data_IF_658543446143
#
_entry.id   IF_658543446143
#
_cell.length_a   1.000
_cell.length_b   1.000
_cell.length_c   1.000
_cell.angle_alpha   90.00
_cell.angle_beta   90.00
_cell.angle_gamma   90.00
#
_symmetry.space_group_name_H-M   'P 1'
#
loop_
_entity.id
_entity.type
_entity.pdbx_description
1 polymer ?
#
# COMPACT_ATOMS: atom_id res chain seq x y z
N UNK A 1 6.15 -17.59 15.12
CA UNK A 1 6.34 -15.70 15.43
C UNK A 1 8.16 -15.85 16.09
N UNK A 2 7.73 -16.83 17.69
CA UNK A 2 9.12 -17.00 18.19
C UNK A 2 10.60 -17.21 17.63
N UNK A 3 10.12 -17.87 16.64
CA UNK A 3 11.60 -18.04 15.76
C UNK A 3 12.38 -17.20 14.91
N UNK A 4 11.48 -16.06 14.80
CA UNK A 4 12.18 -14.38 13.40
C UNK A 4 12.31 -13.75 14.57
N UNK A 5 12.11 -13.39 15.47
CA UNK A 5 12.64 -12.15 16.09
C UNK A 5 14.30 -12.36 16.28
N UNK A 6 14.63 -10.82 16.01
CA UNK A 6 16.07 -11.18 15.89
C UNK A 6 15.97 -9.31 16.30
N UNK A 7 17.14 -9.07 16.63
CA UNK A 7 17.45 -7.71 16.98
C UNK A 7 17.94 -7.08 15.81
N UNK A 8 17.73 -5.81 15.93
CA UNK A 8 17.57 -4.51 14.89
C UNK A 8 18.64 -4.71 14.47
N UNK A 9 19.47 -4.13 13.31
CA UNK A 9 20.55 -3.52 13.29
C UNK A 9 21.09 -2.26 13.41
N UNK A 10 20.16 -1.51 13.63
CA UNK A 10 20.12 0.22 14.42
C UNK A 10 18.84 0.46 14.86
N UNK A 11 18.88 1.15 16.12
CA UNK A 11 17.87 1.79 16.97
C UNK A 11 18.43 3.03 17.27
N UNK A 12 17.74 4.11 16.34
CA UNK A 12 17.57 5.38 16.01
C UNK A 12 16.50 6.15 16.51
N UNK A 13 16.19 7.65 16.70
CA UNK A 13 15.05 8.43 16.85
C UNK A 13 14.93 8.64 18.30
N UNK A 14 14.39 9.30 18.86
CA UNK A 14 14.15 9.93 20.13
C UNK A 14 13.87 8.20 20.85
N UNK A 15 14.69 8.64 22.25
CA UNK A 15 14.61 7.12 22.82
C UNK A 15 14.68 5.72 22.10
N UNK A 16 15.18 5.86 21.19
CA UNK A 16 15.64 4.71 20.29
C UNK A 16 14.37 4.04 19.88
N UNK A 17 13.47 4.66 19.29
CA UNK A 17 12.13 4.07 18.90
C UNK A 17 12.13 3.40 17.85
N UNK A 18 12.67 3.81 16.76
CA UNK A 18 12.72 3.66 15.37
C UNK A 18 13.96 2.16 15.40
N UNK A 19 13.48 1.49 14.80
CA UNK A 19 14.17 0.26 14.90
C UNK A 19 14.07 -0.34 13.29
N UNK A 20 15.44 -0.52 12.56
CA UNK A 20 16.36 -0.56 11.75
C UNK A 20 16.89 -2.17 11.21
N UNK A 21 15.94 -3.15 10.34
CA UNK A 21 16.55 -4.62 10.47
C UNK A 21 17.70 -4.31 8.67
N UNK A 22 16.97 -3.70 7.65
CA UNK A 22 17.63 -3.84 6.57
C UNK A 22 17.16 -2.21 5.85
N UNK A 23 18.33 -1.85 5.54
CA UNK A 23 18.46 -0.95 4.84
C UNK A 23 18.02 -0.30 3.20
N UNK A 24 17.81 0.35 2.88
CA UNK A 24 16.97 0.62 1.30
C UNK A 24 18.12 -0.52 0.44
N UNK A 25 17.00 -0.97 -0.41
CA UNK A 25 17.48 -1.40 -1.64
C UNK A 25 16.98 -0.91 -2.90
N UNK A 26 17.52 -0.68 -4.05
CA UNK A 26 16.76 0.26 -5.43
C UNK A 26 16.73 -0.72 -6.07
N UNK A 27 16.20 -2.54 -5.97
CA UNK A 27 15.34 -3.65 -6.50
C UNK A 27 14.44 -3.83 -5.93
N UNK A 28 13.95 -3.24 -4.54
CA UNK A 28 12.78 -3.26 -4.04
C UNK A 28 11.94 -2.06 -3.99
N UNK A 29 10.61 -2.19 -3.87
CA UNK A 29 8.94 -1.73 -3.59
C UNK A 29 9.02 -1.82 -2.30
N UNK A 30 8.56 -0.73 -1.60
CA UNK A 30 8.18 -0.64 -0.10
C UNK A 30 6.83 -0.08 0.34
N UNK A 31 6.23 -0.61 1.11
CA UNK A 31 4.99 -0.37 2.00
C UNK A 31 5.23 0.24 3.65
N UNK A 32 4.74 1.38 3.76
CA UNK A 32 4.87 2.08 4.68
C UNK A 32 3.66 2.28 5.81
N UNK A 33 2.86 1.98 6.61
CA UNK A 33 1.67 1.47 7.22
C UNK A 33 2.11 2.03 8.68
N UNK A 34 1.18 3.17 8.91
CA UNK A 34 1.50 4.16 9.79
C UNK A 34 -0.23 4.09 10.54
N UNK A 35 -0.30 3.86 11.65
CA UNK A 35 -1.15 4.03 12.64
C UNK A 35 -0.99 5.12 13.76
N UNK A 36 -1.91 6.00 13.99
CA UNK A 36 -2.03 7.74 14.49
C UNK A 36 -2.46 7.94 15.73
N UNK A 37 -1.74 7.96 16.63
CA UNK A 37 -2.12 8.33 18.08
C UNK A 37 -1.72 10.08 18.38
N UNK A 38 -2.55 10.71 18.96
CA UNK A 38 -2.81 11.85 19.23
C UNK A 38 -1.02 12.44 20.23
N UNK A 39 -0.63 11.67 20.82
CA UNK A 39 0.83 11.47 21.27
C UNK A 39 0.72 12.17 22.81
N UNK A 40 -0.50 12.63 23.40
CA UNK A 40 -0.31 12.89 24.80
C UNK A 40 -1.26 12.21 25.79
N UNK A 41 -1.96 11.02 24.66
CA UNK A 41 -2.57 9.78 25.43
C UNK A 41 -1.98 8.81 25.74
N UNK A 42 -1.99 7.52 26.20
CA UNK A 42 -1.91 5.93 26.43
C UNK A 42 -1.25 5.53 25.39
N UNK A 43 -2.02 5.31 24.11
CA UNK A 43 -1.53 4.63 22.78
C UNK A 43 -0.43 5.60 21.88
N UNK A 44 0.30 4.78 21.15
CA UNK A 44 1.36 5.49 20.57
C UNK A 44 0.65 5.16 19.23
N UNK A 45 1.70 6.68 18.27
CA UNK A 45 1.66 6.11 16.81
C UNK A 45 2.78 4.80 16.28
N UNK A 46 2.92 4.15 15.61
CA UNK A 46 3.48 3.39 15.42
C UNK A 46 3.39 3.47 13.88
N UNK A 47 4.34 2.26 12.92
CA UNK A 47 4.18 2.14 11.73
C UNK A 47 5.19 0.84 11.44
N UNK A 48 4.93 0.46 10.68
CA UNK A 48 5.85 -0.79 10.29
C UNK A 48 6.03 -0.66 8.57
N UNK A 49 7.53 -0.66 7.99
CA UNK A 49 7.67 -0.21 6.81
C UNK A 49 8.03 -2.13 6.14
N UNK A 50 7.74 -2.62 5.72
CA UNK A 50 7.93 -3.92 4.50
C UNK A 50 8.35 -3.72 3.11
N UNK A 51 9.03 -4.70 2.61
CA UNK A 51 9.21 -5.38 1.46
C UNK A 51 7.67 -5.36 0.71
N UNK A 52 7.13 -5.12 -0.56
CA UNK A 52 5.82 -5.38 -0.81
C UNK A 52 6.60 -6.77 -1.56
N UNK A 53 7.57 -7.19 -2.18
CA UNK A 53 7.46 -8.27 -2.72
C UNK A 53 7.10 -9.91 -1.88
N UNK A 54 7.56 -9.68 -0.51
CA UNK A 54 7.92 -11.02 0.41
C UNK A 54 6.86 -10.79 1.39
N UNK A 55 6.59 -9.74 1.92
CA UNK A 55 5.95 -8.68 3.46
C UNK A 55 7.00 -9.12 4.18
N UNK A 56 8.47 -8.89 4.05
CA UNK A 56 9.62 -9.03 5.30
C UNK A 56 9.36 -7.74 6.00
N UNK A 57 9.38 -7.22 7.53
CA UNK A 57 9.33 -6.25 7.99
C UNK A 57 10.84 -5.75 8.04
N UNK A 58 11.28 -4.58 7.45
CA UNK A 58 12.44 -3.89 7.53
C UNK A 58 13.27 -3.11 8.41
N UNK A 59 11.83 -2.13 8.95
CA UNK A 59 11.82 -1.26 9.98
C UNK A 59 10.71 -1.25 10.40
N UNK A 60 10.58 -0.33 11.71
CA UNK A 60 9.23 -0.12 12.74
C UNK A 60 9.99 0.93 13.76
N UNK A 61 8.69 1.37 13.67
CA UNK A 61 8.89 2.87 14.72
C UNK A 61 7.49 2.54 15.80
N UNK A 62 7.55 3.32 17.35
CA UNK A 62 6.52 3.52 18.19
C UNK A 62 6.99 4.26 18.97
N UNK A 63 6.23 5.51 19.41
CA UNK A 63 6.55 6.48 20.24
C UNK A 63 5.02 7.23 20.56
N UNK A 64 5.63 8.31 20.69
CA UNK A 64 4.59 9.53 21.12
C UNK A 64 5.05 10.85 20.31
N UNK A 65 5.06 11.23 19.19
CA UNK A 65 5.61 12.31 18.20
C UNK A 65 4.28 13.22 18.14
N UNK A 66 4.37 14.75 18.51
CA UNK A 66 3.63 15.39 17.84
C UNK A 66 3.07 14.80 16.70
N UNK A 67 1.61 15.21 16.06
CA UNK A 67 1.31 15.20 14.76
C UNK A 67 2.18 15.62 13.85
N UNK A 68 2.72 16.90 13.64
CA UNK A 68 3.75 17.40 12.78
C UNK A 68 4.62 16.71 12.67
N UNK A 69 5.47 16.44 13.80
CA UNK A 69 6.76 15.72 14.06
C UNK A 69 6.43 14.00 13.51
N UNK A 70 5.21 13.50 13.29
CA UNK A 70 5.06 12.15 12.93
C UNK A 70 4.88 12.27 11.25
N UNK A 71 4.20 13.57 11.07
CA UNK A 71 4.17 13.18 9.63
C UNK A 71 5.59 13.40 8.94
N UNK A 72 6.46 14.22 9.56
CA UNK A 72 8.18 14.85 9.12
C UNK A 72 8.60 12.93 8.98
N UNK A 73 8.35 12.47 10.34
CA UNK A 73 9.28 11.23 10.11
C UNK A 73 8.91 10.17 9.03
N UNK A 74 7.10 10.17 9.10
CA UNK A 74 7.03 9.34 7.88
C UNK A 74 6.98 9.89 6.43
N UNK A 75 7.48 11.03 6.00
CA UNK A 75 7.46 11.73 4.74
C UNK A 75 9.32 11.49 4.87
N UNK A 76 10.16 11.48 5.81
CA UNK A 76 11.74 11.01 5.95
C UNK A 76 11.75 9.65 5.45
N UNK A 77 11.00 8.93 6.14
CA UNK A 77 11.31 7.32 6.41
C UNK A 77 10.61 7.02 4.50
N UNK A 78 9.52 7.52 4.39
CA UNK A 78 9.23 7.47 3.12
C UNK A 78 9.81 7.46 1.90
N UNK A 79 10.41 8.65 1.77
CA UNK A 79 11.76 9.25 1.03
C UNK A 79 13.28 8.40 1.06
N UNK A 80 13.59 8.28 1.94
CA UNK A 80 14.84 7.14 2.34
C UNK A 80 14.61 5.61 1.79
N UNK A 81 13.32 5.02 1.99
CA UNK A 81 12.57 3.88 0.99
C UNK A 81 12.17 3.54 -0.25
N UNK A 82 12.90 4.78 -1.38
CA UNK A 82 12.65 4.96 -2.51
C UNK A 82 11.24 5.36 -2.83
N UNK A 83 10.40 6.04 -1.72
CA UNK A 83 9.47 6.62 -1.91
C UNK A 83 8.09 5.77 -2.04
N UNK A 84 7.88 5.25 -0.44
CA UNK A 84 7.50 3.91 0.05
C UNK A 84 5.84 4.34 -0.48
N UNK A 85 4.99 3.49 -1.01
CA UNK A 85 4.15 3.36 -0.37
C UNK A 85 3.41 3.46 0.96
N UNK A 86 2.66 4.58 1.09
CA UNK A 86 2.54 5.26 2.54
C UNK A 86 1.07 5.02 2.37
N UNK A 87 0.60 4.26 3.63
CA UNK A 87 -0.86 4.04 4.53
C UNK A 87 -0.96 4.81 5.69
N UNK A 88 -1.75 5.61 5.56
CA UNK A 88 -1.75 6.15 6.79
C UNK A 88 -3.22 5.81 7.62
N UNK A 89 -3.35 5.05 8.75
CA UNK A 89 -5.30 5.68 9.12
C UNK A 89 -5.61 6.38 9.09
N UNK A 90 -6.74 6.69 8.75
CA UNK A 90 -7.31 8.30 8.23
C UNK A 90 -8.73 8.44 9.32
N UNK A 91 -8.56 7.55 10.41
CA UNK A 91 -9.90 8.12 11.34
C UNK A 91 -9.54 9.00 12.40
N UNK A 92 -9.84 10.27 12.62
CA UNK A 92 -10.16 10.98 13.73
C UNK A 92 -8.62 12.14 13.56
N UNK A 93 -7.54 11.85 13.96
CA UNK A 93 -6.70 12.76 13.81
C UNK A 93 -5.30 12.29 12.79
N UNK A 94 -6.14 11.12 12.30
CA UNK A 94 -5.15 10.75 10.63
C UNK A 94 -5.48 11.54 9.69
N UNK A 95 -6.26 11.93 9.69
CA UNK A 95 -6.54 13.34 8.28
C UNK A 95 -5.51 14.33 8.54
N UNK A 96 -4.73 14.74 9.91
CA UNK A 96 -4.62 15.67 10.14
C UNK A 96 -2.83 15.31 9.40
N UNK A 97 -2.67 14.27 9.66
CA UNK A 97 -0.94 13.84 9.44
C UNK A 97 -0.79 13.51 7.72
N UNK A 98 -2.30 13.57 7.23
CA UNK A 98 -2.35 13.36 5.80
C UNK A 98 -2.42 14.77 4.79
N UNK A 99 -2.85 15.40 5.75
CA UNK A 99 -3.01 16.73 4.89
C UNK A 99 -1.41 17.70 5.37
N UNK A 100 -0.79 17.53 6.41
CA UNK A 100 0.81 17.58 6.74
C UNK A 100 1.57 16.82 6.03
N UNK A 101 1.31 15.69 5.25
CA UNK A 101 2.12 15.07 4.50
C UNK A 101 1.70 15.77 2.73
N UNK A 102 0.82 16.39 2.44
CA UNK A 102 0.40 16.83 1.35
C UNK A 102 1.15 17.93 0.78
N UNK A 103 1.00 18.96 2.38
CA UNK A 103 1.85 19.98 2.60
C UNK A 103 3.31 19.70 2.50
N UNK A 104 3.76 18.74 2.90
CA UNK A 104 5.76 18.13 2.83
C UNK A 104 5.89 18.14 1.24
N UNK A 105 4.63 17.62 0.63
CA UNK A 105 5.16 16.65 -1.26
C UNK A 105 5.18 15.82 -1.23
N UNK A 106 4.76 15.10 -0.14
CA UNK A 106 4.35 13.60 -0.34
C UNK A 106 3.86 12.84 -1.15
N UNK A 107 4.10 12.29 -2.67
CA UNK A 107 3.27 12.24 -3.47
C UNK A 107 2.93 10.65 -3.85
N UNK A 108 3.64 9.71 -2.57
CA UNK A 108 2.98 8.13 -3.00
C UNK A 108 1.99 7.86 -1.75
N UNK A 109 0.95 8.54 -1.81
CA UNK A 109 -0.09 8.12 -0.57
C UNK A 109 -1.14 7.23 -0.81
N UNK A 110 -1.22 6.04 -0.34
CA UNK A 110 -2.17 5.34 -0.94
C UNK A 110 -3.84 5.80 -0.64
N UNK A 111 -4.34 5.67 -1.27
CA UNK A 111 -5.84 6.21 -1.23
C UNK A 111 -6.96 5.18 -1.18
N UNK A 112 -8.06 5.47 -0.90
CA UNK A 112 -9.24 4.05 -0.54
C UNK A 112 -10.11 4.87 -1.51
N UNK A 113 -11.40 3.67 -1.63
CA UNK A 113 -12.99 4.55 -2.10
C UNK A 113 -13.49 4.36 -1.16
N UNK A 114 -14.32 5.51 -0.75
CA UNK A 114 -15.51 5.24 0.52
C UNK A 114 -16.41 4.48 -0.02
N UNK A 115 -16.39 3.37 1.84
CA UNK A 115 -17.37 2.42 1.22
C UNK A 115 -16.92 0.77 0.97
N UNK A 116 -16.08 1.08 0.16
CA UNK A 116 -15.42 -0.27 -0.05
C UNK A 116 -14.51 -0.66 -0.12
N UNK A 117 -13.62 0.05 0.43
CA UNK A 117 -11.82 0.40 0.53
C UNK A 117 -10.99 -0.80 0.03
N UNK A 118 -11.92 -0.18 -1.46
CA UNK A 118 -10.51 -0.58 -2.66
C UNK A 118 -9.38 0.48 -2.41
N UNK A 119 -8.49 -0.24 -3.23
CA UNK A 119 -6.83 0.55 -3.27
C UNK A 119 -7.79 1.76 -4.79
N UNK A 120 -7.90 2.87 -4.85
CA UNK A 120 -7.27 3.41 -5.74
C UNK A 120 -6.18 4.63 -6.29
N UNK A 121 -5.78 4.68 -7.58
CA UNK A 121 -4.50 5.04 -8.17
C UNK A 121 -4.65 6.67 -7.65
N UNK A 122 -3.49 7.14 -6.83
CA UNK A 122 -3.42 8.68 -6.32
C UNK A 122 -3.52 9.79 -7.52
N UNK A 123 -3.52 9.54 -8.56
CA UNK A 123 -3.88 10.17 -10.61
C UNK A 123 -5.21 10.21 -10.32
N UNK A 124 -6.20 9.16 -10.02
CA UNK A 124 -7.36 8.84 -10.72
C UNK A 124 -8.34 9.33 -9.37
N UNK A 125 -7.65 9.31 -8.16
CA UNK A 125 -7.95 9.64 -6.70
C UNK A 125 -8.44 11.74 -6.63
N UNK A 126 -7.34 12.11 -7.34
CA UNK A 126 -7.82 13.14 -7.63
C UNK A 126 -9.22 14.02 -8.29
N UNK A 127 -9.39 13.28 -9.31
CA UNK A 127 -10.22 13.03 -9.97
C UNK A 127 -12.01 12.64 -9.86
N UNK A 128 -11.40 11.56 -8.32
CA UNK A 128 -12.87 10.86 -8.01
C UNK A 128 -13.33 11.23 -6.33
N UNK A 129 -14.26 11.77 -6.69
CA UNK A 129 -15.30 12.70 -5.21
C UNK A 129 -15.33 11.59 -4.25
N UNK A 130 -15.02 10.20 -4.54
CA UNK A 130 -15.70 9.48 -3.42
C UNK A 130 -14.33 8.46 -3.14
N UNK A 131 -13.20 9.14 -3.68
CA UNK A 131 -12.09 8.85 -2.94
C UNK A 131 -11.67 9.54 -1.85
N UNK A 132 -10.58 8.90 -0.88
CA UNK A 132 -10.29 9.52 0.47
C UNK A 132 -8.87 8.88 0.74
N UNK A 133 -8.04 10.12 0.96
CA UNK A 133 -6.55 9.63 1.52
C UNK A 133 -6.17 8.43 2.53
N UNK A 134 -5.22 7.48 2.47
CA UNK A 134 -5.20 6.82 3.73
C UNK A 134 -6.26 5.63 3.54
N UNK A 135 -6.31 4.96 5.05
CA UNK A 135 -6.81 3.70 5.03
C UNK A 135 -7.90 4.28 6.49
N UNK A 136 -9.09 3.71 6.05
CA UNK A 136 -10.57 3.71 7.10
C UNK A 136 -10.93 2.74 8.05
N UNK A 137 -10.37 2.65 8.98
CA UNK A 137 -10.68 1.47 9.74
C UNK A 137 -11.94 1.88 10.93
N UNK A 138 -12.84 0.84 10.61
CA UNK A 138 -14.56 0.96 11.33
C UNK A 138 -14.39 -0.02 11.99
N UNK A 139 -15.54 -0.28 12.49
CA UNK A 139 -15.80 -1.44 13.48
C UNK A 139 -16.26 -2.61 12.60
N UNK A 140 -16.46 -2.52 11.43
CA UNK A 140 -17.01 -3.34 10.54
C UNK A 140 -15.78 -3.49 9.44
N UNK A 141 -14.50 -3.17 9.16
CA UNK A 141 -13.15 -3.36 8.53
C UNK A 141 -12.46 -3.93 9.37
N UNK A 142 -12.38 -3.26 10.67
CA UNK A 142 -11.15 -4.16 12.07
C UNK A 142 -11.58 -5.25 11.68
N UNK A 143 -12.58 -6.21 12.08
CA UNK A 143 -12.30 -7.65 11.88
C UNK A 143 -12.06 -8.49 10.90
N UNK A 144 -11.81 -7.78 9.68
CA UNK A 144 -11.81 -8.40 8.30
C UNK A 144 -10.07 -8.16 8.44
N UNK A 145 -9.54 -7.10 8.55
CA UNK A 145 -7.86 -7.08 8.35
C UNK A 145 -7.90 -7.43 9.17
N UNK A 146 -7.90 -7.92 10.52
CA UNK A 146 -7.54 -8.58 11.70
C UNK A 146 -7.20 -9.89 11.19
N UNK A 147 -8.98 -10.13 10.66
CA UNK A 147 -8.57 -11.73 9.97
C UNK A 147 -7.53 -12.38 9.06
N UNK A 148 -7.44 -10.92 7.93
CA UNK A 148 -6.51 -11.28 6.89
C UNK A 148 -4.94 -11.21 7.37
N UNK A 149 -4.07 -10.34 8.78
CA UNK A 149 -3.44 -10.56 8.97
C UNK A 149 -3.15 -12.02 10.07
N UNK A 150 -4.07 -12.33 10.55
CA UNK A 150 -4.23 -13.83 10.87
C UNK A 150 -4.05 -14.87 9.91
N UNK A 151 -4.86 -14.81 8.94
CA UNK A 151 -4.33 -15.55 7.39
C UNK A 151 -2.73 -15.43 6.65
N UNK A 152 -2.23 -14.29 7.02
CA UNK A 152 -0.98 -13.83 6.53
C UNK A 152 0.00 -14.66 7.67
N UNK A 153 -0.22 -14.42 8.92
CA UNK A 153 0.11 -15.33 10.02
C UNK A 153 0.53 -17.16 9.67
N UNK A 154 -0.82 -17.39 9.43
CA UNK A 154 -1.06 -18.42 9.55
C UNK A 154 -0.36 -19.45 8.22
N UNK A 155 -0.35 -18.76 7.17
CA UNK A 155 0.46 -18.90 5.78
C UNK A 155 1.82 -19.16 5.53
N UNK A 156 2.38 -17.98 6.83
CA UNK A 156 3.85 -17.32 6.62
C UNK A 156 4.11 -16.56 5.81
N UNK A 157 2.73 -15.61 4.98
CA UNK A 157 2.63 -15.15 4.20
C UNK A 157 3.40 -13.48 4.44
N UNK A 158 3.89 -13.22 6.11
CA UNK A 158 4.27 -12.10 6.25
C UNK A 158 5.82 -12.77 7.55
N UNK A 159 6.68 -11.92 7.36
CA UNK A 159 8.28 -12.19 8.26
C UNK A 159 8.24 -10.57 9.18
N UNK A 160 8.02 -11.03 10.12
CA UNK A 160 8.42 -10.22 11.29
C UNK A 160 9.44 -10.34 12.25
N UNK A 161 10.09 -9.50 12.61
CA UNK A 161 11.27 -9.43 13.21
C UNK A 161 11.45 -8.81 14.67
N UNK A 162 9.78 -8.18 15.16
CA UNK A 162 9.65 -7.22 16.14
C UNK A 162 9.48 -7.82 17.20
N UNK A 163 9.85 -8.11 18.54
CA UNK A 163 9.75 -8.26 19.87
C UNK A 163 8.56 -7.05 20.57
N UNK A 164 8.47 -6.00 19.81
CA UNK A 164 7.17 -5.42 20.28
C UNK A 164 6.08 -5.70 20.10
N UNK A 165 6.17 -6.14 19.02
CA UNK A 165 5.11 -6.26 18.00
C UNK A 165 4.58 -7.74 18.46
N UNK A 166 5.31 -8.49 18.94
CA UNK A 166 4.85 -9.87 19.36
C UNK A 166 4.96 -9.71 20.74
N UNK A 167 4.85 -8.81 21.56
CA UNK A 167 4.23 -8.20 22.87
C UNK A 167 2.85 -7.95 22.92
N UNK A 168 2.48 -7.37 22.22
CA UNK A 168 1.09 -6.98 22.10
C UNK A 168 0.18 -7.86 20.82
N UNK A 169 1.18 -8.44 20.09
CA UNK A 169 0.38 -10.04 19.82
C UNK A 169 -0.22 -10.59 21.02
N UNK A 170 0.43 -10.60 22.47
CA UNK A 170 0.50 -11.99 23.56
C UNK A 170 -0.53 -11.72 24.31
N UNK A 171 -1.60 -10.10 24.04
CA UNK A 171 -2.10 -9.10 24.43
C UNK A 171 -3.35 -9.28 24.15
N UNK A 172 -3.65 -9.43 22.73
CA UNK A 172 -4.32 -9.31 21.60
C UNK A 172 -5.80 -10.30 22.08
N UNK A 173 -6.77 -9.79 21.63
CA UNK A 173 -7.53 -10.89 21.94
C UNK A 173 -9.15 -10.48 21.32
N UNK A 174 -10.20 -11.47 21.17
CA UNK A 174 -11.46 -11.49 20.61
C UNK A 174 -12.33 -10.77 22.03
N UNK A 175 -12.27 -10.20 22.09
CA UNK A 175 -13.85 -9.43 23.15
C UNK A 175 -15.19 -9.39 22.23
N UNK A 176 -15.81 -9.85 22.74
CA UNK A 176 -17.57 -10.01 22.49
C UNK A 176 -17.58 -9.94 20.85
N UNK A 177 -17.18 -10.85 20.23
CA UNK A 177 -16.69 -10.92 18.56
C UNK A 177 -15.60 -9.07 17.96
N UNK A 178 -15.10 -8.50 18.90
CA UNK A 178 -14.50 -7.26 18.48
C UNK A 178 -12.86 -7.70 18.95
N UNK A 179 -12.07 -7.62 18.09
CA UNK A 179 -10.75 -8.04 18.03
C UNK A 179 -10.12 -6.04 18.88
N UNK A 180 -9.19 -6.86 20.10
CA UNK A 180 -8.95 -5.41 20.61
C UNK A 180 -7.51 -6.19 21.25
N UNK A 181 -6.68 -4.80 22.21
CA UNK A 181 -6.04 -5.19 23.02
C UNK A 181 -6.65 -5.43 24.46
N UNK A 182 -5.75 -6.38 25.36
CA UNK A 182 -6.71 -6.14 26.96
C UNK A 182 -6.45 -5.07 27.30
N UNK A 183 -7.51 -4.89 28.16
CA UNK A 183 -7.38 -3.44 29.55
C UNK A 183 -6.36 -3.39 29.44
N UNK A 184 -5.47 -1.87 29.23
CA UNK A 184 -4.39 -1.52 29.31
C UNK A 184 -2.80 -1.71 29.06
N UNK A 185 -3.24 -2.56 27.83
CA UNK A 185 -2.73 -2.65 26.63
C UNK A 185 -2.49 -1.92 25.30
N UNK A 186 -2.03 -2.04 24.47
CA UNK A 186 -2.13 -1.09 23.44
C UNK A 186 -1.90 -1.84 21.79
N UNK A 187 -2.39 -2.03 20.91
CA UNK A 187 -2.34 -2.80 19.84
C UNK A 187 -2.28 -2.27 18.47
N UNK A 188 -1.07 -0.52 18.70
CA UNK A 188 -0.88 0.07 17.70
C UNK A 188 0.05 -0.63 16.33
N UNK A 189 0.86 -1.76 16.92
CA UNK A 189 1.84 -1.96 15.79
C UNK A 189 0.93 -2.91 15.37
N UNK A 190 0.03 -3.74 16.02
CA UNK A 190 -0.97 -5.03 15.62
C UNK A 190 -2.07 -4.27 14.49
N UNK A 191 -2.62 -3.32 14.49
CA UNK A 191 -3.69 -2.20 13.73
C UNK A 191 -2.47 -2.03 12.46
N UNK A 192 -1.12 -1.30 13.06
CA UNK A 192 -0.38 -0.80 11.37
C UNK A 192 0.02 -2.24 10.38
N UNK A 193 -0.03 -3.32 11.43
CA UNK A 193 0.63 -4.89 10.60
C UNK A 193 -0.95 -4.86 10.09
N UNK A 194 -1.95 -5.03 10.48
CA UNK A 194 -2.98 -5.47 10.17
C UNK A 194 -3.74 -5.00 8.65
N UNK A 195 -3.38 -3.55 8.77
CA UNK A 195 -3.90 -3.03 7.22
C UNK A 195 -2.71 -3.03 6.37
N UNK A 196 -1.64 -2.92 6.66
CA UNK A 196 -0.42 -3.55 5.96
C UNK A 196 -1.01 -4.86 4.98
N UNK A 197 -1.14 -6.15 5.86
CA UNK A 197 -1.69 -7.32 4.70
C UNK A 197 -3.08 -7.00 4.34
N UNK A 198 -3.89 -6.32 4.83
CA UNK A 198 -5.10 -5.80 3.76
C UNK A 198 -4.82 -5.34 2.23
N UNK A 199 -3.85 -4.11 2.58
CA UNK A 199 -3.47 -3.51 1.96
C UNK A 199 -2.04 -3.90 0.46
N UNK A 200 -1.61 -4.68 1.07
CA UNK A 200 -0.48 -5.33 0.04
C UNK A 200 -1.41 -6.12 -1.19
N UNK A 201 -2.23 -7.01 -0.39
CA UNK A 201 -3.02 -7.97 -1.70
C UNK A 201 -4.00 -6.74 -2.70
N UNK A 202 -4.42 -6.00 -2.31
CA UNK A 202 -5.13 -4.30 -3.35
C UNK A 202 -4.02 -3.55 -3.78
N UNK A 203 -2.74 -3.41 -3.52
CA UNK A 203 -1.48 -3.25 -4.16
C UNK A 203 -1.07 -3.37 -5.52
N UNK A 204 -0.62 -5.07 -5.02
CA UNK A 204 -0.12 -6.36 -5.63
C UNK A 204 -0.90 -6.14 -7.20
N UNK A 205 -2.15 -6.43 -6.85
CA UNK A 205 -3.21 -6.29 -7.81
C UNK A 205 -3.48 -5.36 -8.73
N UNK A 206 -3.08 -4.12 -8.23
CA UNK A 206 -3.02 -3.15 -9.25
C UNK A 206 -1.56 -2.83 -9.85
N UNK A 207 -0.53 -3.16 -9.32
CA UNK A 207 0.46 -3.26 -9.92
C UNK A 207 1.06 -4.11 -10.59
N UNK A 208 0.33 -5.33 -10.52
CA UNK A 208 0.35 -6.82 -11.70
C UNK A 208 -0.95 -6.19 -12.76
N UNK A 209 -1.92 -5.73 -13.15
CA UNK A 209 -2.77 -5.18 -13.53
C UNK A 209 -1.80 -3.82 -14.61
N UNK A 210 -0.97 -2.98 -14.23
CA UNK A 210 0.01 -2.08 -14.72
C UNK A 210 0.93 -2.66 -15.56
N UNK A 211 1.42 -4.01 -14.47
CA UNK A 211 2.39 -4.56 -15.67
C UNK A 211 1.85 -4.76 -16.80
N UNK A 212 1.14 -5.82 -16.27
CA UNK A 212 0.24 -6.53 -17.68
C UNK A 212 -0.33 -5.04 -19.24
N UNK A 213 -1.04 -4.38 -18.50
CA UNK A 213 -1.37 -2.89 -19.39
C UNK A 213 0.27 -2.35 -20.30
N UNK A 214 1.41 -1.95 -19.39
CA UNK A 214 2.75 -2.07 -19.80
C UNK A 214 3.21 -2.93 -21.10
N UNK A 215 2.71 -4.26 -20.23
CA UNK A 215 3.59 -4.89 -21.55
C UNK A 215 2.78 -4.99 -22.65
N UNK A 216 1.57 -5.56 -22.47
CA UNK A 216 0.38 -5.18 -23.57
C UNK A 216 0.75 -4.10 -24.71
N UNK A 217 1.00 -3.10 -24.10
CA UNK A 217 1.22 -2.16 -24.09
C UNK A 217 2.62 -1.59 -25.47
N UNK A 218 3.37 -2.22 -24.87
CA UNK A 218 5.21 -2.34 -25.30
C UNK A 218 4.91 -3.74 -26.53
N UNK A 219 4.03 -4.58 -26.31
CA UNK A 219 4.35 -5.89 -27.32
C UNK A 219 3.45 -5.17 -28.60
N UNK A 220 2.43 -4.27 -28.38
CA UNK A 220 1.97 -3.90 -29.60
C UNK A 220 2.37 -2.91 -30.08
N UNK A 221 3.13 -2.10 -29.55
CA UNK A 221 3.73 -1.02 -30.16
C UNK A 221 5.19 -1.72 -31.03
N UNK A 222 5.74 -2.92 -30.56
CA UNK A 222 6.95 -3.93 -31.50
C UNK A 222 6.32 -4.19 -32.22
N UNK A 223 4.88 -5.00 -31.94
CA UNK A 223 3.89 -5.50 -33.76
C UNK A 223 3.58 -4.49 -34.63
N UNK A 224 3.30 -3.48 -34.35
CA UNK A 224 3.19 -2.03 -35.24
C UNK A 224 4.66 -2.18 -35.91
N UNK A 225 5.80 -2.37 -35.31
CA UNK A 225 6.82 -1.62 -36.21
C UNK A 225 7.78 -3.37 -37.18
N UNK A 226 6.93 -4.52 -36.93
CA UNK A 226 7.33 -5.45 -37.53
C UNK A 226 7.07 -5.37 -39.13
N UNK A 227 5.63 -4.66 -39.23
CA UNK A 227 5.35 -4.28 -40.65
C UNK A 227 5.51 -3.57 -41.52
N UNK A 228 6.63 -2.80 -41.17
CA UNK A 228 7.53 -1.90 -42.32
C UNK A 228 8.85 -2.49 -43.03
N UNK A 229 8.44 -3.64 -43.54
CA UNK A 229 9.01 -4.19 -44.18
C UNK A 229 8.61 -3.15 -45.89
N UNK A 230 10.05 -2.40 -46.03
CA UNK A 230 10.23 -1.91 -46.94
C UNK A 230 10.57 -2.22 -48.03
N UNK A 231 9.77 -3.27 -48.96
CA UNK A 231 9.87 -3.16 -50.53
C UNK A 231 9.36 -2.30 -50.91
N UNK A 232 9.55 -1.69 -51.51
CA UNK A 232 9.14 -0.89 -52.81
C UNK A 232 8.95 -1.58 -54.10
N UNK A 233 7.70 -1.91 -53.71
CA UNK A 233 7.23 -2.44 -55.56
C UNK A 233 5.68 -2.50 -55.30
N UNK A 234 4.40 -1.53 -55.35
CA UNK A 234 3.53 -2.15 -56.36
C UNK A 234 2.31 -2.37 -55.62
N UNK A 235 1.36 -1.39 -55.81
CA UNK A 235 0.05 -1.31 -55.26
C UNK A 235 -0.86 -1.07 -54.04
N UNK A 236 -1.05 0.26 -53.42
CA UNK A 236 -2.02 0.11 -52.38
C UNK A 236 -3.11 -0.46 -52.78
N UNK A 237 -3.42 -2.02 -51.62
CA UNK A 237 -4.72 -2.46 -51.54
C UNK A 237 -5.67 -1.18 -50.66
N UNK A 238 -5.97 -0.69 -51.28
CA UNK A 238 -7.38 -0.10 -50.80
C UNK A 238 -8.13 -1.07 -49.74
N UNK A 239 -8.60 -1.89 -50.32
CA UNK A 239 -9.24 -3.04 -49.23
C UNK A 239 -8.72 -3.61 -48.38
N UNK A 240 -7.07 -3.96 -48.08
CA UNK A 240 -6.96 -4.27 -47.03
C UNK A 240 -6.90 -2.92 -45.43
N UNK A 241 -7.00 -1.55 -45.84
CA UNK A 241 -6.91 -0.87 -45.12
C UNK A 241 -8.07 -0.28 -44.17
N UNK A 242 -9.10 -0.49 -45.13
CA UNK A 242 -10.67 -0.79 -44.55
C UNK A 242 -11.02 -1.92 -43.68
N UNK A 243 -10.82 -3.22 -44.00
CA UNK A 243 -10.80 -4.20 -42.94
C UNK A 243 -10.05 -4.05 -41.38
N UNK A 244 -8.52 -3.23 -41.84
CA UNK A 244 -8.13 -3.68 -40.28
C UNK A 244 -8.83 -2.02 -39.47
N UNK A 245 -9.22 -1.07 -40.21
CA UNK A 245 -10.06 -0.08 -39.67
C UNK A 245 -11.47 -0.85 -38.78
N UNK A 246 -12.75 -1.38 -39.70
CA UNK A 246 -13.33 -1.74 -39.32
C UNK A 246 -12.76 -2.70 -38.47
N UNK A 247 -12.08 -3.36 -37.97
CA UNK A 247 -11.95 -4.53 -36.93
C UNK A 247 -11.38 -4.01 -36.06
N UNK A 248 -10.62 -2.68 -35.78
CA UNK A 248 -10.29 -1.81 -35.24
C UNK A 248 -11.69 -1.17 -34.05
N UNK A 249 -12.36 -0.51 -35.15
CA UNK A 249 -14.13 0.17 -34.64
C UNK A 249 -14.74 -0.97 -33.78
N UNK A 250 -14.92 -2.53 -34.27
CA UNK A 250 -15.49 -3.73 -33.88
C UNK A 250 -15.23 -4.08 -31.98
N UNK A 251 -14.17 -4.22 -31.88
CA UNK A 251 -12.85 -3.73 -30.94
C UNK A 251 -13.30 -2.86 -29.84
N UNK A 252 -13.47 -1.75 -30.56
CA UNK A 252 -13.75 -0.53 -29.67
C UNK A 252 -15.24 -1.06 -29.37
N UNK A 253 -16.22 -0.96 -30.10
CA UNK A 253 -17.09 -0.76 -29.26
C UNK A 253 -17.69 -2.31 -28.79
N UNK A 254 -16.84 -3.28 -28.47
CA UNK A 254 -17.00 -4.44 -27.41
C UNK A 254 -16.07 -3.67 -26.27
N UNK A 255 -15.24 -2.89 -26.01
CA UNK A 255 -14.78 -2.13 -25.08
C UNK A 255 -15.51 -1.08 -24.69
N UNK A 256 -16.99 -0.38 -25.29
CA UNK A 256 -17.45 0.76 -24.70
C UNK A 256 -18.58 0.40 -24.01
N UNK A 257 -18.64 -0.73 -24.08
CA UNK A 257 -20.68 -1.96 -23.84
C UNK A 257 -20.22 -2.36 -22.20
N UNK A 258 -18.49 -2.50 -22.20
CA UNK A 258 -17.98 -2.83 -20.56
C UNK A 258 -17.81 -1.76 -19.61
N UNK A 259 -18.03 -0.94 -19.92
CA UNK A 259 -17.66 0.62 -19.46
C UNK A 259 -19.13 1.21 -19.15
N UNK A 260 -20.16 0.95 -20.10
CA UNK A 260 -21.53 1.09 -19.50
C UNK A 260 -22.41 0.34 -18.49
N UNK A 261 -21.89 -0.50 -17.44
CA UNK A 261 -22.59 -1.53 -16.86
C UNK A 261 -22.19 -1.08 -15.59
#
# INVERSE_FOLDING_TARGET
IKQLKCEPKYRTGFDRNYWIWEEYRQDENYLLIADVARGDGKDSSAFHLFKISNMEQVAEYQGKPSLDMYANILSQVGREYGNALLVVENIGIGISVLEKLELLGYNNIYYSLKGTHEYIEQQMAYSNSNSVPGFSTTTKTRPLIVAKMEEFIRNKLVITHSSRLCTEMETFIWNNGKPQAMRGYNDDLIMSLAIGCWVRDTALSANKREQEYREAFFNSMISTNKKFDTTISGMLDHNRLNSSLDKAKEKHQQYIWLMKG
#
